data_IF_585167404423
#
_entry.id   IF_585167404423
#
_cell.length_a   1.000
_cell.length_b   1.000
_cell.length_c   1.000
_cell.angle_alpha   90.00
_cell.angle_beta   90.00
_cell.angle_gamma   90.00
#
_symmetry.space_group_name_H-M   'P 1'
#
loop_
_entity.id
_entity.type
_entity.pdbx_description
1 polymer ?
#
# COMPACT_ATOMS: atom_id res chain seq x y z
N UNK A 1 30.61 29.85 27.69
CA UNK A 1 30.62 29.20 26.45
C UNK A 1 29.38 28.01 26.29
N UNK A 2 28.36 28.68 25.52
CA UNK A 2 27.39 27.56 25.13
C UNK A 2 27.29 26.41 24.52
N UNK A 3 27.39 25.33 24.70
CA UNK A 3 27.05 24.54 23.64
C UNK A 3 25.95 24.68 22.95
N UNK A 4 26.09 25.03 21.66
CA UNK A 4 25.37 25.12 20.39
C UNK A 4 24.94 23.74 19.76
N UNK A 5 25.53 22.74 20.38
CA UNK A 5 25.06 21.36 19.56
C UNK A 5 23.81 21.18 19.47
N UNK A 6 23.26 21.85 17.95
CA UNK A 6 21.67 21.68 17.57
C UNK A 6 21.90 19.63 17.43
N UNK A 7 20.31 19.53 17.44
CA UNK A 7 20.17 18.42 17.37
C UNK A 7 21.23 17.58 16.42
N UNK A 8 21.53 16.79 17.03
CA UNK A 8 22.74 15.56 16.64
C UNK A 8 22.40 15.07 14.69
N UNK A 9 22.86 15.28 13.97
CA UNK A 9 22.58 15.25 12.41
C UNK A 9 21.83 13.57 12.46
N UNK A 10 21.99 12.50 13.12
CA UNK A 10 21.67 11.13 12.85
C UNK A 10 19.98 11.35 13.61
N UNK A 11 19.85 12.47 14.95
CA UNK A 11 18.40 12.47 15.36
C UNK A 11 17.75 12.94 14.22
N UNK A 12 18.17 14.13 14.05
CA UNK A 12 17.23 14.61 12.66
C UNK A 12 17.14 13.89 11.25
N UNK A 13 17.67 12.89 10.90
CA UNK A 13 17.73 12.04 9.45
C UNK A 13 16.46 11.09 10.24
N UNK A 14 16.60 10.38 11.34
CA UNK A 14 15.69 9.22 12.09
C UNK A 14 14.11 10.33 12.25
N UNK A 15 14.41 11.03 12.99
CA UNK A 15 13.08 12.29 12.64
C UNK A 15 12.18 12.29 11.23
N UNK A 16 13.39 12.72 10.26
CA UNK A 16 12.47 12.59 8.83
C UNK A 16 12.47 11.28 8.04
N UNK A 17 12.67 10.41 8.50
CA UNK A 17 12.50 9.00 8.13
C UNK A 17 11.26 8.56 8.94
N UNK A 18 11.12 8.68 9.90
CA UNK A 18 9.72 8.98 10.92
C UNK A 18 8.77 9.40 10.17
N UNK A 19 8.95 10.66 9.98
CA UNK A 19 7.77 11.59 9.41
C UNK A 19 7.68 11.20 8.11
N UNK A 20 8.43 10.70 7.11
CA UNK A 20 8.18 10.27 5.64
C UNK A 20 7.48 9.08 6.18
N UNK A 21 7.70 7.69 6.72
CA UNK A 21 6.72 7.03 6.97
C UNK A 21 5.52 7.07 7.33
N UNK A 22 5.27 7.84 8.19
CA UNK A 22 3.89 8.79 8.70
C UNK A 22 3.15 9.08 7.54
N UNK A 23 3.22 9.75 6.72
CA UNK A 23 3.43 10.24 5.81
C UNK A 23 2.81 9.23 4.50
N UNK A 24 4.01 8.40 4.46
CA UNK A 24 3.15 7.25 3.87
C UNK A 24 1.91 6.29 4.03
N UNK A 25 1.93 6.49 5.39
CA UNK A 25 0.64 5.76 6.54
C UNK A 25 -0.37 6.40 5.85
N UNK A 26 -0.48 7.73 5.96
CA UNK A 26 -1.54 8.33 5.73
C UNK A 26 -2.05 8.18 4.21
N UNK A 27 -1.37 8.09 3.66
CA UNK A 27 -1.49 8.01 2.31
C UNK A 27 -2.28 6.84 1.73
N UNK A 28 -1.79 5.82 2.42
CA UNK A 28 -2.26 4.65 2.36
C UNK A 28 -3.58 4.80 2.62
N UNK A 29 -3.88 5.29 4.07
CA UNK A 29 -5.42 5.32 4.46
C UNK A 29 -6.31 6.18 3.60
N UNK A 30 -6.26 7.08 3.18
CA UNK A 30 -6.73 7.76 2.63
C UNK A 30 -7.30 7.19 1.09
N UNK A 31 -6.04 6.30 0.43
CA UNK A 31 -6.11 5.73 -0.65
C UNK A 31 -7.21 4.47 -1.00
N UNK A 32 -7.23 4.11 0.46
CA UNK A 32 -8.46 2.87 1.28
C UNK A 32 -9.70 3.62 1.36
N UNK A 33 -9.55 4.60 1.93
CA UNK A 33 -11.08 5.28 2.58
C UNK A 33 -11.77 5.76 1.11
N UNK A 34 -10.82 6.01 -0.06
CA UNK A 34 -11.45 6.91 -1.29
C UNK A 34 -12.24 5.74 -1.87
N UNK A 35 -11.46 4.63 -1.74
CA UNK A 35 -12.13 3.38 -3.00
C UNK A 35 -13.27 2.85 -2.09
N UNK A 36 -13.18 2.75 -0.77
CA UNK A 36 -14.46 2.15 0.33
C UNK A 36 -15.74 2.87 0.22
N UNK A 37 -15.55 4.28 -0.24
CA UNK A 37 -16.60 5.59 -0.81
C UNK A 37 -17.17 4.90 -1.83
N UNK A 38 -15.92 4.78 -2.88
CA UNK A 38 -16.32 3.93 -4.30
C UNK A 38 -17.33 2.79 -4.07
N UNK A 39 -16.81 1.54 -3.55
CA UNK A 39 -17.54 0.73 -3.70
C UNK A 39 -19.16 0.98 -2.62
N UNK A 40 -18.81 1.93 -1.64
CA UNK A 40 -20.43 2.01 -0.67
C UNK A 40 -21.43 2.84 -2.26
N UNK A 41 -20.82 3.60 -2.31
CA UNK A 41 -22.03 4.69 -4.23
C UNK A 41 -22.03 3.84 -5.09
N UNK A 42 -21.30 2.20 -4.99
CA UNK A 42 -21.53 1.15 -6.34
C UNK A 42 -20.72 1.66 -7.39
N UNK A 43 -19.74 2.46 -7.74
CA UNK A 43 -18.97 2.57 -9.00
C UNK A 43 -17.94 1.92 -9.11
N UNK A 44 -17.20 0.83 -7.86
CA UNK A 44 -16.32 0.03 -8.10
C UNK A 44 -16.95 -1.15 -7.30
N UNK A 45 -16.81 -2.34 -7.47
CA UNK A 45 -17.09 -3.40 -6.76
C UNK A 45 -15.77 -3.88 -6.03
N UNK A 46 -15.89 -4.48 -4.56
CA UNK A 46 -14.79 -4.89 -3.59
C UNK A 46 -14.22 -5.66 -4.13
N UNK A 47 -14.03 -6.48 -5.18
CA UNK A 47 -12.69 -7.24 -5.89
C UNK A 47 -11.77 -6.21 -6.58
N UNK A 48 -12.60 -5.50 -7.10
CA UNK A 48 -11.75 -4.68 -7.98
C UNK A 48 -10.88 -3.65 -7.49
N UNK A 49 -11.67 -2.32 -6.40
CA UNK A 49 -11.29 -1.56 -5.51
C UNK A 49 -9.83 -2.24 -4.92
N UNK A 50 -10.16 -3.23 -4.48
CA UNK A 50 -9.10 -4.28 -2.99
C UNK A 50 -8.05 -4.62 -3.88
N UNK A 51 -8.30 -4.89 -5.67
CA UNK A 51 -7.11 -5.18 -6.11
C UNK A 51 -6.30 -4.12 -6.24
N UNK A 52 -7.15 -2.77 -6.87
CA UNK A 52 -6.52 -1.83 -7.52
C UNK A 52 -5.52 -1.09 -6.29
N UNK A 53 -5.69 -1.27 -5.06
CA UNK A 53 -5.53 -0.54 -3.70
C UNK A 53 -4.16 -1.25 -3.75
N UNK A 54 -4.59 -2.98 -3.43
CA UNK A 54 -3.35 -3.75 -3.51
C UNK A 54 -1.99 -3.51 -4.29
N UNK A 55 -2.48 -3.35 -5.11
CA UNK A 55 -1.03 -3.02 -6.58
C UNK A 55 -0.61 -1.42 -5.65
N UNK A 56 -1.32 -0.52 -5.56
CA UNK A 56 -0.98 0.85 -5.16
C UNK A 56 0.02 0.52 -3.70
N UNK A 57 -0.38 0.16 -2.74
CA UNK A 57 0.17 -0.23 -1.73
C UNK A 57 1.67 -0.91 -1.66
N UNK A 58 1.34 -1.86 -2.57
CA UNK A 58 2.54 -2.48 -2.67
C UNK A 58 3.53 -2.14 -3.61
N UNK A 59 3.65 -1.28 -4.17
CA UNK A 59 4.20 0.04 -4.72
C UNK A 59 4.78 0.92 -4.00
N UNK A 60 3.83 1.39 -3.04
CA UNK A 60 4.20 2.28 -1.82
C UNK A 60 5.22 2.00 -0.67
N UNK A 61 5.36 0.66 -0.76
CA UNK A 61 5.98 -0.45 0.13
C UNK A 61 7.18 -0.07 -0.41
N UNK A 62 7.33 -1.31 -1.95
CA UNK A 62 8.56 -0.92 -2.90
C UNK A 62 9.12 0.42 -2.72
N UNK A 63 8.78 1.66 -2.77
CA UNK A 63 9.15 2.39 -2.79
C UNK A 63 10.33 2.82 -1.12
N UNK A 64 9.28 3.20 -0.20
CA UNK A 64 9.60 2.62 1.17
C UNK A 64 10.95 2.02 1.44
N UNK A 65 11.03 1.16 0.64
CA UNK A 65 11.88 0.10 1.04
C UNK A 65 13.69 0.83 0.18
N UNK A 66 13.14 0.54 -0.93
CA UNK A 66 13.87 1.41 -1.36
C UNK A 66 14.98 2.78 -1.42
N UNK A 67 14.16 3.84 -0.01
CA UNK A 67 14.50 4.99 0.35
C UNK A 67 15.17 4.62 2.09
N UNK A 68 15.27 3.28 2.21
CA UNK A 68 15.57 3.12 3.57
C UNK A 68 14.95 2.96 4.43
N UNK A 69 13.71 3.63 4.35
CA UNK A 69 13.04 3.60 5.50
C UNK A 69 12.29 2.29 6.10
N UNK A 70 12.37 2.71 6.99
CA UNK A 70 11.89 1.03 8.15
C UNK A 70 10.29 1.32 8.16
N UNK A 71 9.40 0.55 7.25
CA UNK A 71 8.37 0.28 6.96
C UNK A 71 7.52 -0.09 8.67
N UNK A 72 8.35 -0.37 9.40
CA UNK A 72 7.64 -0.69 10.72
C UNK A 72 6.14 -1.62 10.86
N UNK A 73 5.79 -2.06 9.74
CA UNK A 73 4.22 -2.61 9.87
C UNK A 73 3.63 -2.09 8.26
N UNK A 74 4.34 -1.46 7.68
CA UNK A 74 3.26 -0.58 6.07
C UNK A 74 2.50 -1.80 5.43
N UNK A 75 3.44 -2.91 5.16
CA UNK A 75 2.90 -3.77 4.42
C UNK A 75 1.44 -4.33 5.14
N UNK A 76 1.29 -4.59 6.39
CA UNK A 76 0.63 -5.30 7.17
C UNK A 76 -0.63 -4.75 7.11
N UNK A 77 -0.46 -3.18 7.23
CA UNK A 77 -1.32 -2.19 6.91
C UNK A 77 -2.12 -1.73 5.93
N UNK A 78 -1.30 -1.81 4.98
CA UNK A 78 -2.08 -2.30 3.36
C UNK A 78 -2.28 -3.52 3.51
N UNK A 79 -2.10 -4.75 3.80
CA UNK A 79 -2.69 -6.04 3.76
C UNK A 79 -4.15 -6.13 4.50
N UNK A 80 -4.02 -5.26 5.56
CA UNK A 80 -5.43 -4.82 6.50
C UNK A 80 -6.51 -3.81 5.64
N UNK A 81 -6.21 -3.11 5.25
CA UNK A 81 -7.31 -2.45 4.52
C UNK A 81 -7.46 -2.76 3.32
N UNK A 82 -6.71 -3.60 2.23
CA UNK A 82 -7.43 -4.78 1.40
C UNK A 82 -8.41 -5.03 1.44
N UNK A 83 -8.12 -5.95 2.84
CA UNK A 83 -9.48 -6.94 3.36
C UNK A 83 -10.56 -6.39 3.94
N UNK A 84 -10.12 -4.64 3.99
CA UNK A 84 -11.45 -4.32 4.58
C UNK A 84 -12.06 -3.79 3.93
N UNK A 85 -11.45 -3.30 2.26
CA UNK A 85 -12.12 -3.09 1.19
C UNK A 85 -12.92 -4.26 0.86
N UNK A 86 -12.38 -5.26 0.83
CA UNK A 86 -13.16 -6.77 0.41
C UNK A 86 -12.58 -7.45 0.99
N UNK A 87 -13.89 -7.86 2.15
CA UNK A 87 -13.86 -9.32 3.15
C UNK A 87 -13.52 -10.36 2.16
N UNK A 88 -13.88 -11.22 0.61
CA UNK A 88 -13.48 -11.97 0.22
C UNK A 88 -12.05 -11.94 -0.77
N UNK A 89 -11.23 -10.68 0.02
CA UNK A 89 -9.92 -10.47 -1.01
C UNK A 89 -9.24 -11.77 -1.29
N UNK A 90 -8.74 -12.71 -0.63
CA UNK A 90 -7.92 -13.64 -0.78
C UNK A 90 -8.54 -14.56 -1.53
N UNK A 91 -10.25 -15.02 -1.61
CA UNK A 91 -10.51 -15.43 -2.37
C UNK A 91 -11.11 -15.19 -4.22
N UNK A 92 -11.01 -14.16 -4.00
CA UNK A 92 -10.99 -13.19 -5.39
C UNK A 92 -9.62 -12.82 -5.55
N UNK A 93 -8.54 -12.76 -4.95
CA UNK A 93 -6.99 -12.68 -5.25
C UNK A 93 -6.69 -14.32 -5.94
N UNK A 94 -6.79 -15.59 -5.42
CA UNK A 94 -7.04 -16.74 -5.85
C UNK A 94 -7.78 -16.82 -7.27
N UNK A 95 -8.95 -16.19 -7.30
CA UNK A 95 -9.73 -16.33 -8.68
C UNK A 95 -8.74 -15.51 -9.66
N UNK A 96 -8.68 -14.74 -9.87
CA UNK A 96 -7.62 -13.59 -10.50
C UNK A 96 -6.79 -14.70 -11.13
N UNK A 97 -5.74 -14.82 -10.08
CA UNK A 97 -4.75 -15.99 -10.40
C UNK A 97 -4.85 -16.96 -11.52
N UNK A 98 -6.22 -17.77 -10.80
CA UNK A 98 -6.45 -18.94 -11.73
C UNK A 98 -7.21 -18.28 -12.99
N UNK A 99 -7.84 -17.33 -13.19
CA UNK A 99 -8.60 -16.95 -14.29
C UNK A 99 -6.99 -16.47 -15.61
N UNK A 100 -5.65 -16.74 -14.98
CA UNK A 100 -4.77 -16.14 -15.97
C UNK A 100 -4.85 -14.83 -17.21
N UNK A 101 -5.32 -13.63 -16.28
CA UNK A 101 -5.82 -12.74 -17.13
C UNK A 101 -4.94 -12.36 -18.18
N UNK A 102 -3.50 -12.82 -18.01
CA UNK A 102 -1.86 -12.34 -18.90
C UNK A 102 -1.30 -13.36 -19.40
N UNK A 103 -2.26 -14.80 -19.65
CA UNK A 103 -1.85 -15.73 -20.48
C UNK A 103 -2.09 -15.21 -22.07
N UNK A 104 -1.12 -15.26 -22.73
CA UNK A 104 -0.92 -15.19 -24.09
C UNK A 104 -1.08 -16.81 -24.70
N UNK A 105 -2.48 -17.18 -25.17
CA UNK A 105 -2.24 -18.46 -25.68
C UNK A 105 -2.00 -18.78 -27.58
N UNK A 106 -1.11 -18.91 -28.15
CA UNK A 106 -0.93 -18.79 -29.13
C UNK A 106 -1.48 -20.51 -29.58
N UNK A 107 -2.79 -20.28 -29.71
CA UNK A 107 -2.96 -21.43 -30.14
C UNK A 107 -2.98 -21.47 -31.97
N UNK A 108 -1.81 -22.87 -31.80
CA UNK A 108 -1.10 -23.31 -33.07
C UNK A 108 -2.56 -24.37 -34.27
N UNK A 109 -3.24 -23.40 -34.84
CA UNK A 109 -4.49 -24.74 -35.39
C UNK A 109 -3.40 -25.94 -35.73
#
# INVERSE_FOLDING_TARGET
MADTSGPDASTQEEAQAQRWLDELRREVRSAAEGRTSDVQRGAESPAVAAALFDKFGGGICAAAHVLGLDTGGLQREVDALARQIDPDFDAHRKARWAARPGAFSFERD
#
